data_IF_372368777870
#
_entry.id   IF_372368777870
#
_cell.length_a   1.000
_cell.length_b   1.000
_cell.length_c   1.000
_cell.angle_alpha   90.00
_cell.angle_beta   90.00
_cell.angle_gamma   90.00
#
_symmetry.space_group_name_H-M   'P 1'
#
loop_
_entity.id
_entity.type
_entity.pdbx_description
1 polymer ?
#
# COMPACT_ATOMS: atom_id res chain seq x y z
N UNK A 1 41.11 31.61 15.74
CA UNK A 1 39.95 31.03 14.58
C UNK A 1 40.37 29.95 14.41
N UNK A 2 39.18 29.28 14.10
CA UNK A 2 39.05 28.01 13.56
C UNK A 2 37.01 27.52 13.20
N UNK A 3 36.62 27.89 12.37
CA UNK A 3 35.21 27.54 12.10
C UNK A 3 35.49 25.97 11.58
N UNK A 4 34.90 24.66 12.14
CA UNK A 4 34.72 24.25 12.12
C UNK A 4 33.36 23.69 11.31
N UNK A 5 33.42 24.02 9.67
CA UNK A 5 32.72 23.03 8.88
C UNK A 5 32.01 21.35 9.37
N UNK A 6 30.49 21.89 9.61
CA UNK A 6 29.56 20.90 9.30
C UNK A 6 29.43 20.16 8.42
N UNK A 7 29.97 19.39 7.21
CA UNK A 7 29.74 18.93 6.26
C UNK A 7 29.29 17.31 6.91
N UNK A 8 28.04 16.96 6.92
CA UNK A 8 27.25 15.93 7.01
C UNK A 8 25.70 15.92 6.68
N UNK A 9 25.40 14.51 5.91
CA UNK A 9 24.50 14.68 6.14
C UNK A 9 23.16 15.18 4.89
N UNK A 10 23.66 15.38 3.50
CA UNK A 10 22.54 14.88 2.41
C UNK A 10 22.64 13.51 1.67
N UNK A 11 24.40 12.72 1.71
CA UNK A 11 23.64 11.91 1.24
C UNK A 11 23.65 10.22 1.50
N UNK A 12 23.43 10.42 2.71
CA UNK A 12 23.35 8.68 4.01
C UNK A 12 21.87 8.92 3.64
N UNK A 13 20.63 9.97 3.68
CA UNK A 13 19.15 9.39 4.23
C UNK A 13 18.46 9.04 2.66
N UNK A 14 19.11 9.82 1.57
CA UNK A 14 18.79 9.43 0.32
C UNK A 14 19.43 8.07 -0.08
N UNK A 15 20.66 7.46 -0.16
CA UNK A 15 21.16 6.32 -0.21
C UNK A 15 20.56 4.97 0.62
N UNK A 16 19.94 5.64 1.67
CA UNK A 16 19.35 4.87 2.99
C UNK A 16 17.66 4.27 2.01
N UNK A 17 17.14 5.96 1.15
CA UNK A 17 15.67 5.72 0.67
C UNK A 17 15.98 4.56 -0.40
N UNK A 18 17.22 4.75 -1.13
CA UNK A 18 16.82 4.00 -2.49
C UNK A 18 17.30 2.34 -2.63
N UNK A 19 17.76 2.57 -0.97
CA UNK A 19 18.63 0.71 -0.66
C UNK A 19 17.51 0.28 -0.29
N UNK A 20 16.60 1.18 0.16
CA UNK A 20 15.22 0.52 1.37
C UNK A 20 14.01 0.56 0.19
N UNK A 21 13.72 0.95 -0.70
CA UNK A 21 13.08 0.62 -2.04
C UNK A 21 13.35 -0.29 -2.88
N UNK A 22 14.63 -0.61 -3.30
CA UNK A 22 14.59 -1.77 -3.85
C UNK A 22 14.83 -3.06 -2.95
N UNK A 23 15.09 -3.01 -1.50
CA UNK A 23 14.70 -4.12 -0.73
C UNK A 23 13.33 -4.35 -0.56
N UNK A 24 12.36 -3.88 -0.38
CA UNK A 24 11.00 -3.68 -0.71
C UNK A 24 10.59 -3.84 -2.05
N UNK A 25 11.20 -3.56 -2.85
CA UNK A 25 10.67 -3.95 -4.37
C UNK A 25 11.15 -5.40 -4.89
N UNK A 26 12.09 -5.89 -3.87
CA UNK A 26 12.59 -7.60 -4.27
C UNK A 26 11.38 -8.47 -3.16
N UNK A 27 10.91 -7.78 -1.79
CA UNK A 27 10.03 -8.58 -1.39
C UNK A 27 8.93 -9.01 -1.99
N UNK A 28 8.48 -7.53 -2.59
CA UNK A 28 7.31 -7.32 -3.04
C UNK A 28 6.99 -8.29 -4.56
N UNK A 29 8.24 -8.35 -5.24
CA UNK A 29 8.23 -9.29 -6.27
C UNK A 29 7.78 -11.05 -6.04
N UNK A 30 7.60 -10.98 -5.18
CA UNK A 30 7.33 -12.74 -4.36
C UNK A 30 5.82 -12.60 -4.28
N UNK A 31 4.73 -11.52 -4.38
CA UNK A 31 3.28 -11.59 -5.06
C UNK A 31 3.31 -11.42 -6.12
N UNK A 32 1.94 -11.84 -6.70
CA UNK A 32 1.13 -12.17 -8.09
C UNK A 32 0.83 -10.21 -8.84
N UNK A 33 0.75 -9.76 -7.31
CA UNK A 33 -0.03 -8.47 -7.85
C UNK A 33 -0.16 -7.30 -6.88
N UNK A 34 -0.64 -6.41 -7.56
CA UNK A 34 -0.07 -5.21 -5.88
C UNK A 34 -1.86 -3.91 -6.47
N UNK A 35 -2.45 -3.71 -5.10
CA UNK A 35 -2.94 -2.62 -5.09
C UNK A 35 -2.35 -1.47 -4.90
N UNK A 36 -2.38 -0.34 -5.28
CA UNK A 36 -1.75 1.01 -5.29
C UNK A 36 -2.43 2.19 -4.44
N UNK A 37 -2.50 1.91 -3.02
CA UNK A 37 -3.76 3.28 -2.63
C UNK A 37 -2.44 4.58 -2.45
N UNK A 38 -2.78 5.75 -2.26
CA UNK A 38 -2.74 6.75 -2.20
C UNK A 38 -2.65 7.01 -0.60
N UNK A 39 -1.18 7.26 -0.38
CA UNK A 39 -0.93 7.65 1.61
C UNK A 39 -2.08 8.41 2.30
N UNK A 40 -2.80 9.27 1.77
CA UNK A 40 -4.01 10.11 2.18
C UNK A 40 -5.11 9.42 2.58
N UNK A 41 -5.33 8.19 1.69
CA UNK A 41 -6.48 7.36 1.82
C UNK A 41 -7.20 7.24 3.60
N UNK A 42 -8.30 7.02 3.41
CA UNK A 42 -8.81 7.36 4.91
C UNK A 42 -8.30 5.84 5.97
N UNK A 43 -8.20 6.16 7.39
CA UNK A 43 -7.38 5.10 7.85
C UNK A 43 -8.96 4.20 8.16
N UNK A 44 -10.07 4.70 8.13
CA UNK A 44 -11.31 3.98 8.19
C UNK A 44 -11.62 3.33 6.87
N UNK A 45 -11.51 3.31 6.27
CA UNK A 45 -11.16 2.89 4.77
C UNK A 45 -10.16 1.73 4.63
N UNK A 46 -8.55 1.85 5.14
CA UNK A 46 -7.69 1.21 4.66
C UNK A 46 -8.16 0.06 5.74
N UNK A 47 -8.65 0.79 7.18
CA UNK A 47 -8.73 -0.60 8.17
C UNK A 47 -10.15 -1.65 7.70
N UNK A 48 -11.09 -1.65 7.07
CA UNK A 48 -12.31 -1.71 6.44
C UNK A 48 -11.69 -2.63 5.38
N UNK A 49 -10.94 -2.69 4.40
CA UNK A 49 -10.29 -2.92 3.45
C UNK A 49 -9.19 -4.47 3.87
N UNK A 50 -8.97 -4.18 4.89
CA UNK A 50 -7.68 -5.31 5.20
C UNK A 50 -8.51 -5.90 6.25
N UNK A 51 -9.59 -5.69 6.73
CA UNK A 51 -10.86 -6.71 7.24
C UNK A 51 -11.24 -7.54 6.79
N UNK A 52 -11.65 -6.50 5.08
CA UNK A 52 -12.50 -7.71 4.45
C UNK A 52 -11.55 -8.72 3.72
N UNK A 53 -10.14 -8.37 3.31
CA UNK A 53 -9.15 -9.21 2.73
C UNK A 53 -8.92 -10.26 3.95
N UNK A 54 -9.39 -10.11 5.05
CA UNK A 54 -8.80 -11.01 6.19
C UNK A 54 -9.86 -12.10 5.98
N UNK A 55 -10.91 -11.51 5.67
CA UNK A 55 -12.20 -12.43 6.35
C UNK A 55 -12.65 -13.45 4.98
N UNK A 56 -12.12 -12.91 3.66
CA UNK A 56 -11.85 -13.60 2.64
C UNK A 56 -10.88 -14.26 2.41
N UNK A 57 -9.88 -14.18 3.49
CA UNK A 57 -8.59 -15.34 3.59
C UNK A 57 -7.83 -14.89 2.08
N UNK A 58 -7.36 -13.43 1.78
CA UNK A 58 -6.83 -13.39 0.89
C UNK A 58 -5.25 -13.12 0.89
N UNK A 59 -4.36 -13.77 0.85
CA UNK A 59 -2.88 -13.84 1.16
C UNK A 59 -2.46 -12.48 0.50
N UNK A 60 -2.33 -11.74 1.77
CA UNK A 60 -1.33 -10.34 1.39
C UNK A 60 -0.36 -9.89 2.19
N UNK A 61 0.56 -8.79 1.30
CA UNK A 61 1.44 -8.16 2.52
C UNK A 61 1.15 -6.13 2.64
N UNK A 62 1.38 -5.90 3.35
CA UNK A 62 1.06 -4.15 3.47
C UNK A 62 2.45 -3.68 3.62
N UNK A 63 2.41 -2.82 2.50
CA UNK A 63 4.14 -2.16 2.19
C UNK A 63 3.62 -0.40 2.49
N UNK A 64 4.53 0.55 3.08
CA UNK A 64 4.25 1.50 2.89
C UNK A 64 5.17 2.31 2.27
N UNK A 65 5.16 3.15 0.75
CA UNK A 65 6.50 3.87 0.55
C UNK A 65 5.82 5.29 0.34
N UNK A 66 6.85 6.11 -0.24
CA UNK A 66 6.72 7.69 -0.09
C UNK A 66 5.69 7.75 -1.15
N UNK A 67 4.43 8.31 -0.56
CA UNK A 67 3.10 8.96 -1.18
C UNK A 67 2.11 7.89 -1.53
N UNK A 68 2.34 6.55 -1.43
CA UNK A 68 1.27 4.99 -1.28
C UNK A 68 1.48 4.01 -0.89
N UNK A 69 0.29 3.68 -0.15
CA UNK A 69 -0.07 2.48 0.36
C UNK A 69 0.06 1.18 -0.57
N UNK A 70 0.81 0.14 -0.19
CA UNK A 70 0.50 -1.40 -1.58
C UNK A 70 0.24 -1.92 -0.29
N UNK A 71 -1.11 -2.86 -1.01
CA UNK A 71 -1.42 -4.04 -0.53
C UNK A 71 -1.00 -5.11 -1.99
N UNK A 72 0.35 -5.69 -1.82
CA UNK A 72 0.60 -6.89 -2.50
C UNK A 72 -0.23 -8.37 -2.42
N UNK A 73 -0.48 -9.40 -3.37
CA UNK A 73 -1.27 -10.24 -2.91
C UNK A 73 -1.13 -11.30 -3.75
N UNK A 74 -1.09 -12.72 -3.45
CA UNK A 74 -1.36 -14.04 -4.38
C UNK A 74 -2.89 -13.81 -5.17
N UNK A 75 -2.57 -14.84 -6.32
CA UNK A 75 -3.79 -14.43 -7.15
C UNK A 75 -4.84 -14.99 -7.14
N UNK A 76 -5.81 -13.85 -8.05
CA UNK A 76 -6.99 -14.30 -8.06
C UNK A 76 -8.27 -13.21 -7.11
N UNK A 77 -7.36 -13.06 -6.32
CA UNK A 77 -8.44 -11.96 -4.77
C UNK A 77 -8.17 -10.22 -5.37
N UNK A 78 -8.41 -9.98 -6.50
CA UNK A 78 -8.30 -8.62 -6.80
C UNK A 78 -9.66 -8.25 -6.52
N UNK A 79 -10.99 -9.29 -6.48
CA UNK A 79 -12.41 -9.03 -6.20
C UNK A 79 -12.37 -8.73 -4.44
N UNK A 80 -11.83 -9.26 -3.41
CA UNK A 80 -11.76 -9.08 -1.98
C UNK A 80 -10.57 -8.12 -2.05
N UNK A 81 -9.90 -7.10 -3.03
CA UNK A 81 -8.66 -6.03 -2.66
C UNK A 81 -9.72 -4.54 -3.14
N UNK A 82 -9.43 -3.40 -2.72
CA UNK A 82 -9.49 -2.28 -3.04
C UNK A 82 -9.81 -2.17 -4.46
N UNK A 83 -10.28 -1.78 -5.20
CA UNK A 83 -10.39 -0.86 -6.72
C UNK A 83 -10.97 0.13 -6.55
N UNK A 84 -10.69 0.79 -8.15
CA UNK A 84 -11.44 2.30 -8.43
C UNK A 84 -12.54 2.28 -9.63
N UNK A 85 -13.54 2.11 -9.02
CA UNK A 85 -14.63 2.06 -9.70
C UNK A 85 -14.98 3.11 -10.70
N UNK A 86 -16.10 2.95 -11.63
CA UNK A 86 -16.26 4.05 -12.60
C UNK A 86 -16.67 5.43 -12.10
N UNK A 87 -16.60 5.68 -11.21
CA UNK A 87 -16.86 6.53 -10.15
C UNK A 87 -15.93 7.69 -9.96
N UNK A 88 -14.36 6.94 -10.04
CA UNK A 88 -13.21 7.33 -9.89
C UNK A 88 -12.91 7.01 -8.53
N UNK A 89 -13.64 6.59 -7.27
CA UNK A 89 -13.61 6.09 -6.11
C UNK A 89 -12.92 5.06 -5.98
N UNK A 90 -12.53 4.99 -4.39
CA UNK A 90 -11.86 3.78 -4.00
C UNK A 90 -13.18 2.69 -3.05
N UNK A 91 -13.32 1.64 -3.70
CA UNK A 91 -14.07 1.00 -2.95
C UNK A 91 -13.82 -0.51 -2.75
N UNK A 92 -14.49 -1.28 -1.84
CA UNK A 92 -14.33 -2.94 -1.48
C UNK A 92 -15.26 -3.29 -1.97
N UNK A 93 -15.03 -4.60 -2.86
CA UNK A 93 -15.83 -5.51 -3.62
C UNK A 93 -16.09 -5.67 -4.90
N UNK A 94 -17.15 -5.88 -5.18
CA UNK A 94 -17.32 -6.28 -7.04
C UNK A 94 -18.25 -5.16 -7.93
N UNK A 95 -17.83 -3.90 -8.46
CA UNK A 95 -18.66 -3.02 -8.93
C UNK A 95 -20.10 -3.57 -9.12
N UNK A 96 -19.93 -4.67 -10.10
CA UNK A 96 -21.29 -5.08 -10.02
C UNK A 96 -22.19 -6.16 -9.36
N UNK A 97 -21.61 -6.06 -7.88
CA UNK A 97 -22.18 -6.78 -6.98
C UNK A 97 -22.72 -5.54 -5.84
N UNK A 98 -23.44 -6.11 -4.83
CA UNK A 98 -23.98 -5.12 -4.17
C UNK A 98 -22.55 -4.84 -3.08
N UNK A 99 -22.28 -3.72 -2.95
CA UNK A 99 -21.06 -3.02 -1.99
C UNK A 99 -20.98 -3.80 -0.65
N UNK A 100 -19.76 -3.82 -0.55
CA UNK A 100 -19.70 -4.28 1.46
C UNK A 100 -20.04 -2.73 2.04
N UNK A 101 -20.99 -3.15 3.06
CA UNK A 101 -21.17 -1.93 3.59
C UNK A 101 -21.12 -2.25 5.50
N UNK A 102 -19.73 -1.18 5.80
CA UNK A 102 -19.01 -1.15 6.71
C UNK A 102 -19.79 -1.35 7.96
N UNK A 103 -20.85 -1.27 8.17
CA UNK A 103 -22.00 -1.11 9.20
C UNK A 103 -23.03 -2.38 9.56
N UNK A 104 -22.40 -3.05 10.18
CA UNK A 104 -23.14 -3.88 10.93
C UNK A 104 -22.97 -4.32 12.06
#
# INVERSE_FOLDING_TARGET
MAKHQNTHLVGEDQKRSDQQSNWLERLRGNFDAEVHLPADISREFLSAALLWAIEHKVDFGLFHEAGKIIIAHFGGDEIYLPSRWFDKRWHIGLEDKEPFDPGD
#
